data_IF_669920286313
#
_entry.id   IF_669920286313
#
_cell.length_a   1.000
_cell.length_b   1.000
_cell.length_c   1.000
_cell.angle_alpha   90.00
_cell.angle_beta   90.00
_cell.angle_gamma   90.00
#
_symmetry.space_group_name_H-M   'P 1'
#
loop_
_entity.id
_entity.type
_entity.pdbx_description
1 polymer ?
#
# COMPACT_ATOMS: atom_id res chain seq x y z
N UNK A 1 -50.26 -1.13 -20.53
CA UNK A 1 -48.94 -0.56 -20.37
C UNK A 1 -47.68 -1.11 -19.80
N UNK A 2 -46.93 -1.63 -20.68
CA UNK A 2 -45.64 -2.24 -19.96
C UNK A 2 -44.86 -0.88 -18.70
N UNK A 3 -44.27 -1.40 -17.92
CA UNK A 3 -43.13 0.05 -17.68
C UNK A 3 -41.42 0.23 -18.29
N UNK A 4 -41.52 0.91 -18.31
CA UNK A 4 -39.80 1.37 -19.01
C UNK A 4 -38.88 0.92 -18.42
N UNK A 5 -37.82 0.31 -18.52
CA UNK A 5 -37.25 -0.13 -17.83
C UNK A 5 -35.86 1.28 -18.04
N UNK A 6 -35.62 1.84 -17.52
CA UNK A 6 -34.78 2.63 -17.70
C UNK A 6 -32.93 2.41 -17.05
N UNK A 7 -33.03 1.34 -16.54
CA UNK A 7 -32.12 0.61 -15.38
C UNK A 7 -30.69 0.49 -15.64
N UNK A 8 -30.97 -0.31 -17.01
CA UNK A 8 -29.62 -1.33 -17.85
C UNK A 8 -28.03 -0.78 -17.72
N UNK A 9 -28.79 0.69 -18.37
CA UNK A 9 -26.88 1.33 -18.89
C UNK A 9 -26.04 2.03 -17.68
N UNK A 10 -27.06 2.73 -16.52
CA UNK A 10 -26.23 2.60 -15.40
C UNK A 10 -25.55 2.20 -14.28
N UNK A 11 -26.09 0.46 -14.55
CA UNK A 11 -25.82 -0.77 -13.63
C UNK A 11 -24.40 -0.89 -14.49
N UNK A 12 -24.31 -1.50 -15.81
CA UNK A 12 -22.99 -1.69 -16.87
C UNK A 12 -22.03 -0.37 -16.64
N UNK A 13 -22.37 0.76 -16.40
CA UNK A 13 -21.36 2.09 -16.06
C UNK A 13 -20.37 1.75 -14.54
N UNK A 14 -21.29 1.66 -13.84
CA UNK A 14 -20.92 1.36 -12.49
C UNK A 14 -20.13 0.25 -12.27
N UNK A 15 -20.61 -0.84 -12.71
CA UNK A 15 -19.50 -2.27 -12.74
C UNK A 15 -18.35 -2.06 -13.53
N UNK A 16 -18.44 -1.40 -14.68
CA UNK A 16 -17.12 -1.23 -15.41
C UNK A 16 -16.31 -0.39 -14.87
N UNK A 17 -16.65 0.85 -13.99
CA UNK A 17 -16.03 1.67 -13.75
C UNK A 17 -15.15 0.79 -12.17
N UNK A 18 -16.27 0.41 -11.07
CA UNK A 18 -15.43 -0.39 -10.24
C UNK A 18 -14.34 -1.68 -10.62
N UNK A 19 -15.03 -2.41 -11.43
CA UNK A 19 -14.03 -3.32 -12.58
C UNK A 19 -12.79 -2.77 -12.83
N UNK A 20 -12.62 -1.41 -13.03
CA UNK A 20 -11.22 -0.67 -13.67
C UNK A 20 -10.55 -0.31 -12.65
N UNK A 21 -11.28 0.05 -10.85
CA UNK A 21 -10.56 0.98 -9.85
C UNK A 21 -10.43 -0.45 -9.23
N UNK A 22 -11.02 -1.74 -9.36
CA UNK A 22 -10.52 -2.82 -8.33
C UNK A 22 -9.46 -2.99 -8.84
N UNK A 23 -8.81 -3.20 -10.43
CA UNK A 23 -7.69 -3.85 -11.41
C UNK A 23 -6.85 -3.10 -10.82
N UNK A 24 -6.73 -1.66 -11.24
CA UNK A 24 -5.64 -0.61 -10.74
C UNK A 24 -5.14 -0.73 -9.35
N UNK A 25 -6.29 -0.76 -8.52
CA UNK A 25 -5.52 -1.08 -7.16
C UNK A 25 -4.81 -2.25 -6.86
N UNK A 26 -5.49 -3.17 -7.22
CA UNK A 26 -5.06 -4.63 -7.25
C UNK A 26 -3.50 -5.05 -7.40
N UNK A 27 -3.70 -3.96 -9.17
CA UNK A 27 -2.18 -4.21 -9.37
C UNK A 27 -1.15 -3.29 -8.56
N UNK A 28 -1.54 -2.18 -7.99
CA UNK A 28 -0.43 -1.32 -6.99
C UNK A 28 -0.36 -1.74 -5.97
N UNK A 29 -1.43 -2.43 -5.18
CA UNK A 29 -1.23 -3.03 -4.01
C UNK A 29 0.11 -4.23 -4.16
N UNK A 30 -0.22 -5.26 -5.28
CA UNK A 30 0.66 -6.01 -5.76
C UNK A 30 1.88 -5.60 -6.19
N UNK A 31 2.39 -4.50 -6.38
CA UNK A 31 3.86 -3.63 -6.81
C UNK A 31 4.47 -3.32 -5.49
N UNK A 32 3.63 -2.71 -4.18
CA UNK A 32 4.02 -1.96 -3.47
C UNK A 32 4.56 -3.28 -2.65
N UNK A 33 3.66 -4.60 -2.45
CA UNK A 33 3.98 -5.91 -1.85
C UNK A 33 5.56 -6.35 -2.19
N UNK A 34 5.35 -6.36 -3.36
CA UNK A 34 7.01 -6.85 -3.88
C UNK A 34 7.91 -6.24 -3.71
N UNK A 35 7.72 -4.38 -3.27
CA UNK A 35 9.31 -3.31 -3.17
C UNK A 35 8.57 -3.85 -1.82
N UNK A 36 7.84 -4.25 -1.18
CA UNK A 36 8.09 -4.09 0.52
C UNK A 36 9.09 -5.31 0.80
N UNK A 37 8.71 -6.46 0.30
CA UNK A 37 9.61 -7.98 -0.07
C UNK A 37 10.96 -7.48 -0.04
N UNK A 38 11.41 -7.03 -1.28
CA UNK A 38 12.65 -6.81 -1.85
C UNK A 38 13.18 -6.24 -0.73
N UNK A 39 12.42 -4.57 0.20
CA UNK A 39 13.16 -4.02 0.98
C UNK A 39 13.54 -4.58 2.41
N UNK A 40 12.35 -5.94 2.88
CA UNK A 40 12.53 -6.55 3.91
C UNK A 40 13.76 -7.94 3.74
N UNK A 41 14.03 -8.04 2.65
CA UNK A 41 15.39 -8.91 2.30
C UNK A 41 16.78 -7.89 2.14
N UNK A 42 16.54 -6.37 2.37
CA UNK A 42 17.74 -5.69 2.30
C UNK A 42 18.05 -5.20 3.54
N UNK A 43 16.72 -5.34 4.87
CA UNK A 43 17.31 -5.00 5.96
C UNK A 43 17.11 -6.29 6.62
N UNK A 44 17.16 -7.43 6.40
CA UNK A 44 17.63 -8.68 7.00
C UNK A 44 19.29 -8.91 5.95
N UNK A 45 19.44 -8.63 5.30
CA UNK A 45 21.30 -8.80 4.28
C UNK A 45 22.07 -7.79 4.90
N UNK A 46 21.14 -6.47 5.50
CA UNK A 46 22.24 -5.02 6.36
C UNK A 46 22.14 -5.36 7.98
N UNK A 47 21.66 -6.44 7.98
CA UNK A 47 21.06 -6.45 9.84
C UNK A 47 20.35 -5.48 10.26
N UNK A 48 20.07 -4.35 9.22
CA UNK A 48 19.36 -2.93 9.87
C UNK A 48 18.23 -3.27 10.66
N UNK A 49 17.74 -4.68 11.09
CA UNK A 49 16.34 -4.56 11.83
C UNK A 49 16.26 -4.11 12.78
N UNK A 50 17.32 -3.46 13.52
CA UNK A 50 17.17 -2.26 14.50
C UNK A 50 17.84 -1.27 14.58
N UNK A 51 17.53 -0.81 13.15
CA UNK A 51 18.41 0.83 13.28
C UNK A 51 16.97 1.77 13.67
N UNK A 52 15.66 1.25 13.83
CA UNK A 52 14.42 2.60 14.59
C UNK A 52 13.90 1.50 15.54
N UNK A 53 14.12 1.81 16.64
CA UNK A 53 13.46 1.56 18.13
C UNK A 53 12.01 1.89 17.83
N UNK A 54 11.80 3.02 17.17
CA UNK A 54 10.15 3.65 17.11
C UNK A 54 9.42 4.02 15.83
N UNK A 55 8.28 3.71 15.83
CA UNK A 55 7.45 4.13 14.74
C UNK A 55 6.03 4.72 15.07
N UNK A 56 5.18 5.89 14.67
CA UNK A 56 6.08 6.84 13.31
C UNK A 56 7.27 7.96 13.28
N UNK A 57 7.32 7.84 14.37
CA UNK A 57 8.91 9.10 14.78
C UNK A 57 10.14 7.70 15.54
N UNK A 58 10.90 8.15 14.20
CA UNK A 58 12.70 7.28 14.70
C UNK A 58 13.25 8.11 15.52
N UNK A 59 13.93 7.92 16.47
CA UNK A 59 14.63 8.76 17.71
C UNK A 59 14.03 10.17 17.58
N UNK A 60 12.65 9.82 17.95
CA UNK A 60 11.52 11.01 17.82
C UNK A 60 11.55 12.40 17.13
N UNK A 61 11.84 12.06 15.87
CA UNK A 61 11.87 12.98 14.44
C UNK A 61 10.96 11.89 13.63
N UNK A 62 10.66 12.67 12.73
CA UNK A 62 9.86 12.11 11.17
C UNK A 62 10.84 11.57 10.65
N UNK A 63 11.61 12.34 10.23
CA UNK A 63 12.59 11.95 9.43
C UNK A 63 13.91 10.89 9.95
N UNK A 64 14.39 10.06 9.72
CA UNK A 64 15.55 9.28 10.25
C UNK A 64 17.00 9.99 10.30
N UNK A 65 17.46 10.07 11.23
CA UNK A 65 18.64 10.81 10.96
C UNK A 65 19.80 10.01 9.84
N UNK A 66 20.50 10.59 9.19
CA UNK A 66 21.03 10.42 8.11
C UNK A 66 22.13 8.95 8.60
N UNK A 67 21.39 8.51 8.98
CA UNK A 67 22.46 6.69 9.76
C UNK A 67 21.92 5.86 8.84
N UNK A 68 22.59 5.17 8.06
CA UNK A 68 22.42 4.14 6.94
C UNK A 68 21.31 2.99 8.11
N UNK A 69 21.83 2.57 8.40
CA UNK A 69 20.59 1.20 9.54
C UNK A 69 18.95 2.00 10.05
N UNK A 70 19.19 3.54 10.35
CA UNK A 70 17.55 3.78 10.10
C UNK A 70 17.18 4.20 9.29
N UNK A 71 17.50 4.64 7.84
CA UNK A 71 17.21 4.90 6.78
C UNK A 71 16.28 3.67 6.10
N UNK A 72 17.35 2.66 6.32
CA UNK A 72 16.83 1.25 5.74
C UNK A 72 15.29 0.68 6.45
N UNK A 73 15.62 0.67 7.50
CA UNK A 73 14.58 0.50 8.56
C UNK A 73 13.30 1.55 8.58
N UNK A 74 13.35 2.22 8.53
CA UNK A 74 12.16 3.15 8.13
C UNK A 74 11.60 3.32 7.00
N UNK A 75 12.59 3.15 5.87
CA UNK A 75 11.52 2.92 4.41
C UNK A 75 11.17 1.48 4.34
N UNK A 76 11.52 0.25 5.02
CA UNK A 76 10.78 -0.93 5.02
C UNK A 76 9.34 -0.59 5.97
N UNK A 77 9.58 -0.28 7.08
CA UNK A 77 8.25 0.18 7.88
C UNK A 77 7.39 1.22 7.04
N UNK A 78 7.94 2.44 6.44
CA UNK A 78 6.84 3.24 5.64
C UNK A 78 6.29 2.12 4.46
N UNK A 79 6.97 1.18 3.79
CA UNK A 79 6.64 0.83 3.04
C UNK A 79 5.13 -0.23 2.85
N UNK A 80 5.70 -0.96 4.25
CA UNK A 80 4.72 -1.66 5.19
C UNK A 80 3.26 -0.86 5.28
N UNK A 81 3.31 -0.19 5.97
CA UNK A 81 2.55 1.34 6.03
C UNK A 81 1.92 1.09 5.10
N UNK A 82 1.94 1.97 4.15
CA UNK A 82 1.49 2.00 2.42
C UNK A 82 0.73 0.98 1.98
N UNK A 83 1.21 -0.73 2.14
CA UNK A 83 1.14 -1.43 2.06
C UNK A 83 -0.40 -1.89 2.53
N UNK A 84 -0.29 -1.91 3.68
CA UNK A 84 -1.70 -2.07 4.58
C UNK A 84 -2.78 -0.78 4.61
N UNK A 85 -2.18 0.02 4.10
CA UNK A 85 -3.68 1.29 3.11
C UNK A 85 -3.91 0.92 1.97
N UNK A 86 -3.32 0.28 1.54
CA UNK A 86 -3.91 -0.31 0.18
C UNK A 86 -4.59 -1.56 -0.21
N UNK A 87 -3.99 -2.33 0.84
CA UNK A 87 -5.19 -3.87 0.91
C UNK A 87 -6.12 -3.67 1.54
N UNK A 88 -6.35 -2.64 2.57
CA UNK A 88 -7.66 -2.14 3.20
C UNK A 88 -8.37 -1.77 2.36
N UNK A 89 -7.82 -0.67 1.32
CA UNK A 89 -8.64 0.37 0.10
C UNK A 89 -8.96 -0.86 -0.58
N UNK A 90 -8.74 -1.80 -0.69
CA UNK A 90 -9.15 -2.61 -1.70
C UNK A 90 -10.06 -3.49 -1.42
N UNK A 91 -9.58 -4.18 0.06
CA UNK A 91 -11.04 -4.84 0.68
C UNK A 91 -12.05 -3.96 0.80
N UNK A 92 -12.13 -2.80 0.71
CA UNK A 92 -13.20 -2.19 1.40
C UNK A 92 -14.34 -1.84 -0.15
N UNK A 93 -13.50 -1.70 -1.45
CA UNK A 93 -13.90 -1.29 -2.96
C UNK A 93 -14.48 -2.14 -3.29
#
# INVERSE_FOLDING_TARGET
>A
MPPVRVGTDRDGRLRGLMNRTLRRLAVVTTVFTYLLVAVGGLVRGTESGLGCPDWPRCHGRFIPPLEYHAIIEYSHRATASVVIWLTVALAVV
#
